data_IF_797674770932
#
_entry.id   IF_797674770932
#
_cell.length_a   1.000
_cell.length_b   1.000
_cell.length_c   1.000
_cell.angle_alpha   90.00
_cell.angle_beta   90.00
_cell.angle_gamma   90.00
#
_symmetry.space_group_name_H-M   'P 1'
#
loop_
_entity.id
_entity.type
_entity.pdbx_description
1 polymer ?
#
# COMPACT_ATOMS: atom_id res chain seq x y z
N UNK A 1 2.88 -16.03 6.28
CA UNK A 1 3.87 -14.83 6.77
C UNK A 1 2.54 -12.88 6.60
N UNK A 2 2.56 -12.67 7.76
CA UNK A 2 1.64 -11.36 8.16
C UNK A 2 2.95 -10.37 7.43
N UNK A 3 2.48 -9.46 6.37
CA UNK A 3 2.86 -8.39 6.38
C UNK A 3 2.23 -7.15 7.04
N UNK A 4 3.17 -6.34 7.93
CA UNK A 4 2.35 -5.32 8.75
C UNK A 4 2.14 -4.24 7.80
N UNK A 5 0.86 -3.41 8.28
CA UNK A 5 0.91 -2.21 7.42
C UNK A 5 1.07 -1.08 7.72
N UNK A 6 1.68 -0.20 7.16
CA UNK A 6 2.08 0.80 7.68
C UNK A 6 1.84 2.17 7.25
N UNK A 7 1.00 2.86 7.13
CA UNK A 7 -0.13 3.55 6.85
C UNK A 7 0.88 4.98 7.55
N UNK A 8 0.69 6.04 6.42
CA UNK A 8 1.48 7.44 6.70
C UNK A 8 0.37 8.55 6.51
N UNK A 9 0.94 9.59 7.80
CA UNK A 9 -0.25 11.00 7.59
C UNK A 9 1.25 11.78 8.03
N UNK A 10 0.87 13.04 8.06
CA UNK A 10 1.38 14.21 8.49
C UNK A 10 0.10 15.10 9.31
N UNK A 11 -1.10 14.25 9.36
CA UNK A 11 -2.39 15.08 9.83
C UNK A 11 -2.08 14.14 11.46
N UNK A 12 -2.39 14.76 12.37
CA UNK A 12 -2.62 14.11 14.15
C UNK A 12 -3.59 13.27 14.16
N UNK A 13 -5.11 13.83 13.89
CA UNK A 13 -5.82 13.63 13.52
C UNK A 13 -6.07 12.16 13.00
N UNK A 14 -4.98 12.17 11.70
CA UNK A 14 -5.67 10.78 10.82
C UNK A 14 -5.03 9.89 11.40
N UNK A 15 -3.41 10.21 11.91
CA UNK A 15 -2.24 8.62 13.32
C UNK A 15 -3.30 8.59 14.24
N UNK A 16 -3.95 9.06 14.64
CA UNK A 16 -4.82 8.75 16.10
C UNK A 16 -6.14 7.15 15.26
N UNK A 17 -6.68 8.13 14.42
CA UNK A 17 -7.64 6.97 13.24
C UNK A 17 -7.40 6.29 12.42
N UNK A 18 -6.16 6.23 12.04
CA UNK A 18 -5.21 4.89 11.36
C UNK A 18 -5.11 4.32 12.57
N UNK A 19 -4.97 4.36 13.69
CA UNK A 19 -4.27 3.58 14.69
C UNK A 19 -5.13 3.04 15.70
N UNK A 20 -6.72 3.42 15.39
CA UNK A 20 -7.82 2.98 16.14
C UNK A 20 -8.57 1.79 15.12
N UNK A 21 -7.90 0.69 14.83
CA UNK A 21 -8.83 0.02 13.91
C UNK A 21 -9.10 -1.53 14.56
N UNK A 22 -8.87 -1.40 16.00
CA UNK A 22 -9.09 -2.82 16.96
C UNK A 22 -10.56 -2.77 17.54
N UNK A 23 -11.34 -2.20 17.23
CA UNK A 23 -12.89 -2.17 17.90
C UNK A 23 -13.74 -2.65 16.57
N UNK A 24 -13.42 -2.94 16.19
CA UNK A 24 -14.54 -3.64 14.76
C UNK A 24 -13.83 -4.80 13.98
N UNK A 25 -14.51 -5.70 13.31
CA UNK A 25 -14.24 -6.76 12.73
C UNK A 25 -15.02 -6.89 11.47
N UNK A 26 -14.23 -7.12 10.21
CA UNK A 26 -15.00 -7.27 8.96
C UNK A 26 -15.77 -8.58 8.61
N UNK A 27 -16.80 -8.51 8.24
CA UNK A 27 -17.52 -9.99 8.16
C UNK A 27 -16.85 -10.71 6.90
N UNK A 28 -17.51 -12.03 6.81
CA UNK A 28 -16.59 -12.56 5.47
C UNK A 28 -17.37 -11.99 4.30
N UNK A 29 -18.37 -11.53 4.43
CA UNK A 29 -19.02 -11.35 3.11
C UNK A 29 -18.28 -9.66 2.43
N UNK A 30 -18.17 -9.15 3.48
CA UNK A 30 -16.98 -7.78 3.57
C UNK A 30 -16.15 -7.96 2.77
N UNK A 31 -15.36 -8.80 3.30
CA UNK A 31 -14.22 -9.19 3.08
C UNK A 31 -14.25 -9.77 1.77
N UNK A 32 -14.89 -10.47 1.62
CA UNK A 32 -15.10 -11.14 -0.27
C UNK A 32 -15.27 -9.91 -1.13
N UNK A 33 -16.33 -8.99 -0.92
CA UNK A 33 -16.45 -7.26 -1.54
C UNK A 33 -15.45 -6.97 -1.89
N UNK A 34 -14.29 -7.04 -0.69
CA UNK A 34 -13.17 -6.29 -0.72
C UNK A 34 -11.98 -6.88 -2.03
N UNK A 35 -11.84 -8.27 -1.48
CA UNK A 35 -11.29 -9.51 -2.65
C UNK A 35 -11.40 -8.74 -4.51
N UNK A 36 -12.32 -8.63 -4.59
CA UNK A 36 -13.24 -8.53 -6.00
C UNK A 36 -12.54 -7.25 -6.45
N UNK A 37 -12.20 -5.76 -5.65
CA UNK A 37 -11.02 -5.36 -6.05
C UNK A 37 -10.23 -5.14 -6.04
N UNK A 38 -9.55 -6.26 -6.63
CA UNK A 38 -8.02 -6.53 -7.17
C UNK A 38 -7.90 -6.29 -8.39
N UNK A 39 -7.25 -5.68 -8.86
CA UNK A 39 -6.97 -5.08 -10.23
C UNK A 39 -5.46 -5.89 -10.89
N UNK A 40 -4.89 -7.05 -9.94
CA UNK A 40 -3.60 -7.87 -10.19
C UNK A 40 -2.53 -6.90 -10.94
N UNK A 41 -2.25 -5.89 -10.65
CA UNK A 41 -1.33 -4.92 -11.59
C UNK A 41 -1.13 -3.63 -10.23
N UNK A 42 0.35 -3.07 -10.21
CA UNK A 42 0.61 -2.36 -9.29
C UNK A 42 0.50 -1.10 -9.76
N UNK A 43 0.26 -0.40 -8.86
CA UNK A 43 -0.58 1.03 -9.24
C UNK A 43 0.34 2.06 -9.99
N UNK A 44 1.30 1.88 -8.93
CA UNK A 44 2.54 2.91 -9.39
C UNK A 44 3.60 2.83 -10.44
N UNK A 45 4.09 0.68 -10.60
CA UNK A 45 5.36 0.80 -11.64
C UNK A 45 5.00 -0.94 -12.00
N UNK A 46 5.65 -1.08 -12.87
CA UNK A 46 5.69 -2.50 -13.54
C UNK A 46 7.06 -2.83 -13.16
N UNK A 47 7.73 -3.86 -11.87
CA UNK A 47 9.13 -3.94 -11.36
C UNK A 47 9.41 -4.82 -12.48
N UNK A 48 9.13 -5.59 -13.44
CA UNK A 48 9.25 -6.52 -14.31
C UNK A 48 10.50 -6.07 -16.14
N UNK A 49 9.50 -4.80 -15.87
CA UNK A 49 10.06 -3.99 -17.14
C UNK A 49 11.29 -3.39 -17.30
N UNK A 50 12.51 -3.38 -18.38
CA UNK A 50 13.35 -2.66 -18.42
C UNK A 50 13.36 -1.34 -17.98
N UNK A 51 12.63 -0.54 -18.89
CA UNK A 51 12.27 1.05 -18.51
C UNK A 51 12.49 1.35 -16.87
N UNK A 52 11.77 0.73 -15.86
CA UNK A 52 11.69 0.68 -14.75
C UNK A 52 12.77 0.84 -14.18
N UNK A 53 13.91 -0.71 -14.00
CA UNK A 53 15.26 -0.88 -13.70
C UNK A 53 15.84 -0.01 -14.36
N UNK A 54 16.17 0.80 -15.55
CA UNK A 54 16.82 1.66 -15.76
C UNK A 54 16.76 3.02 -14.98
N UNK A 55 15.37 3.30 -15.12
CA UNK A 55 14.42 4.78 -14.44
C UNK A 55 15.07 4.39 -12.63
N UNK A 56 15.14 3.86 -12.10
CA UNK A 56 15.92 3.78 -10.44
C UNK A 56 17.25 3.39 -10.56
N UNK A 57 18.21 2.81 -11.81
CA UNK A 57 19.44 2.91 -11.70
C UNK A 57 20.62 4.41 -11.43
N UNK A 58 19.20 5.19 -12.33
CA UNK A 58 19.53 6.61 -13.45
C UNK A 58 19.11 7.82 -11.81
N UNK A 59 18.33 7.10 -11.07
CA UNK A 59 18.15 8.06 -9.78
C UNK A 59 19.37 8.31 -8.62
N UNK A 60 19.71 9.61 -8.76
CA UNK A 60 20.59 10.21 -7.40
C UNK A 60 19.97 10.68 -6.62
N UNK A 61 20.51 10.39 -5.24
CA UNK A 61 20.17 11.27 -4.38
C UNK A 61 21.34 12.32 -3.66
N UNK A 62 22.50 12.36 -4.17
CA UNK A 62 23.71 13.16 -4.18
C UNK A 62 24.44 13.53 -5.15
N UNK A 63 25.39 14.20 -4.99
CA UNK A 63 25.80 14.14 -6.77
C UNK A 63 26.98 13.10 -6.13
#
# INVERSE_FOLDING_TARGET
MVSPVIPKSTHRNRIEENLDVWDFELTEEEMNKIKTLDQGKSLYIDRQTVETVEMFNNWKIHD
#
